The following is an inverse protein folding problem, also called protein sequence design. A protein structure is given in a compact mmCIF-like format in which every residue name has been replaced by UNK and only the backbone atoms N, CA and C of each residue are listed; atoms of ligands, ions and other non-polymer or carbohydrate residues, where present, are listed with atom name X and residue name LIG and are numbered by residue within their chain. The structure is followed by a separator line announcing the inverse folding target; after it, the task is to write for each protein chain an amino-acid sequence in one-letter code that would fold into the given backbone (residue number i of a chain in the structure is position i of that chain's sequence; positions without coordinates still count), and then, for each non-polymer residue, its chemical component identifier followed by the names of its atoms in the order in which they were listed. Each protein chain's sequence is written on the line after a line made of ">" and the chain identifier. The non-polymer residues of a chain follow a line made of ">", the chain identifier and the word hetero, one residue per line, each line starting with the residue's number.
data_IF_247005596385
#
_entry.id   IF_247005596385
#
_cell.length_a   1.000
_cell.length_b   1.000
_cell.length_c   1.000
_cell.angle_alpha   90.00
_cell.angle_beta   90.00
_cell.angle_gamma   90.00
#
_symmetry.space_group_name_H-M   'P 1'
#
loop_
_entity.id
_entity.type
_entity.pdbx_description
1 polymer ?
#
# COMPACT_ATOMS: atom_id res chain seq x y z
N UNK A 1 30.00 8.18 -3.70
CA UNK A 1 31.02 9.47 -3.82
C UNK A 1 30.33 10.08 -2.36
N UNK A 2 30.94 10.24 -1.14
CA UNK A 2 30.72 10.82 0.21
C UNK A 2 31.22 12.16 0.38
N UNK A 3 30.43 13.24 0.69
CA UNK A 3 31.03 14.37 1.01
C UNK A 3 31.83 14.84 2.19
N UNK A 4 33.22 15.35 2.31
CA UNK A 4 34.42 14.73 3.11
C UNK A 4 33.51 15.29 4.47
N UNK A 5 32.60 16.49 4.37
CA UNK A 5 32.31 17.28 5.37
C UNK A 5 31.44 15.96 6.34
N UNK A 6 30.88 14.92 5.57
CA UNK A 6 29.65 13.96 6.86
C UNK A 6 30.65 12.71 7.11
N UNK A 7 31.61 13.03 7.00
CA UNK A 7 32.59 11.70 7.66
C UNK A 7 33.15 12.79 8.87
N UNK A 8 33.39 14.11 9.30
CA UNK A 8 34.05 14.98 10.47
C UNK A 8 33.02 15.38 11.33
N UNK A 9 31.11 14.41 11.05
CA UNK A 9 30.15 15.17 11.97
C UNK A 9 30.30 14.45 13.01
N UNK A 10 30.63 15.08 14.50
CA UNK A 10 30.33 14.60 15.33
C UNK A 10 28.88 14.13 15.91
N UNK A 11 28.50 12.56 15.98
CA UNK A 11 27.13 13.01 16.16
C UNK A 11 27.08 12.70 17.91
N UNK A 12 28.04 12.48 18.98
CA UNK A 12 28.07 12.07 20.45
C UNK A 12 27.86 13.38 21.27
N UNK A 13 28.61 14.91 20.41
CA UNK A 13 28.13 15.76 21.07
C UNK A 13 26.84 16.69 20.40
N UNK A 14 26.11 16.18 19.18
CA UNK A 14 24.96 16.91 19.03
C UNK A 14 23.83 17.04 20.15
N UNK A 15 23.31 18.51 20.26
CA UNK A 15 22.80 18.82 21.11
C UNK A 15 21.25 18.09 20.84
N UNK A 16 20.67 17.36 21.84
CA UNK A 16 19.58 16.22 21.46
C UNK A 16 18.73 17.57 21.90
N UNK A 17 17.73 18.01 21.70
CA UNK A 17 16.51 18.41 22.17
C UNK A 17 15.51 17.49 22.50
N UNK A 18 15.14 16.90 23.93
CA UNK A 18 14.42 15.96 24.39
C UNK A 18 13.30 15.65 24.06
N UNK A 19 12.44 16.70 23.45
CA UNK A 19 11.05 16.92 23.76
C UNK A 19 10.39 16.34 22.42
N UNK A 20 10.77 16.11 21.38
CA UNK A 20 9.98 15.01 19.76
C UNK A 20 11.36 14.34 19.41
N UNK A 21 11.74 12.96 19.78
CA UNK A 21 12.41 12.31 18.99
C UNK A 21 12.12 11.80 17.50
N UNK A 22 10.89 12.23 17.21
CA UNK A 22 10.53 12.03 15.49
C UNK A 22 10.78 13.43 14.90
N UNK A 23 10.98 14.38 15.70
CA UNK A 23 11.32 15.37 15.11
C UNK A 23 12.88 15.91 14.98
N UNK A 24 13.81 15.70 14.08
CA UNK A 24 15.05 16.21 13.80
C UNK A 24 15.28 17.82 14.09
N UNK A 25 16.41 17.83 14.49
CA UNK A 25 16.63 19.27 15.29
C UNK A 25 16.66 19.99 14.09
N UNK A 26 16.09 20.41 12.70
CA UNK A 26 16.14 21.32 11.02
C UNK A 26 14.90 22.27 12.01
N UNK A 27 15.69 23.50 12.39
CA UNK A 27 15.10 24.79 12.92
C UNK A 27 15.18 25.31 10.95
N UNK A 28 13.83 26.05 10.75
CA UNK A 28 13.08 26.28 9.71
C UNK A 28 14.50 26.88 8.62
N UNK A 29 14.69 26.06 7.74
CA UNK A 29 15.88 25.88 6.72
C UNK A 29 15.64 27.27 5.99
N UNK A 30 16.47 28.61 6.36
CA UNK A 30 16.67 29.28 5.70
C UNK A 30 17.17 29.30 3.59
N UNK A 31 17.27 29.99 3.36
CA UNK A 31 17.85 30.16 2.03
C UNK A 31 19.20 30.45 2.15
N UNK A 32 20.05 31.27 3.64
CA UNK A 32 21.15 31.35 4.05
C UNK A 32 21.67 30.29 4.51
N UNK A 33 21.07 29.19 4.51
CA UNK A 33 21.30 27.91 5.77
C UNK A 33 22.75 27.30 4.75
N UNK A 34 23.29 26.93 5.70
CA UNK A 34 24.75 25.82 4.82
C UNK A 34 24.54 25.15 3.89
N UNK A 35 25.00 24.44 2.92
CA UNK A 35 24.54 23.06 2.18
C UNK A 35 24.92 22.15 2.94
N UNK A 36 25.12 21.85 3.91
CA UNK A 36 25.36 20.40 4.89
C UNK A 36 23.56 20.91 5.34
N UNK A 37 23.21 21.62 5.50
CA UNK A 37 22.01 21.69 6.89
C UNK A 37 20.75 21.65 5.80
N UNK A 38 21.25 22.01 4.34
CA UNK A 38 19.73 22.00 3.65
C UNK A 38 20.14 20.44 2.99
N UNK A 39 20.86 19.92 2.79
CA UNK A 39 21.47 18.21 2.71
C UNK A 39 20.89 17.43 3.60
N UNK A 40 21.45 17.66 4.76
CA UNK A 40 20.35 16.83 6.11
C UNK A 40 19.20 16.62 6.08
N UNK A 41 18.56 18.34 6.21
CA UNK A 41 16.71 18.12 5.80
C UNK A 41 16.62 17.28 4.68
N UNK A 42 17.03 17.45 3.39
CA UNK A 42 16.19 17.32 2.45
C UNK A 42 16.42 15.41 2.58
N UNK A 43 17.87 14.86 2.63
CA UNK A 43 18.25 13.35 3.61
C UNK A 43 16.93 12.72 4.54
N UNK A 44 16.75 13.78 5.19
CA UNK A 44 15.42 13.44 6.50
C UNK A 44 14.34 13.65 6.08
N UNK A 45 13.65 14.40 5.19
CA UNK A 45 12.73 14.30 3.99
C UNK A 45 12.94 13.13 3.36
N UNK A 46 13.73 12.53 2.82
CA UNK A 46 13.72 11.45 1.70
C UNK A 46 13.81 10.68 2.65
N UNK A 47 14.48 9.91 3.94
CA UNK A 47 13.81 9.01 4.97
C UNK A 47 12.61 9.14 5.44
N UNK A 48 12.13 10.34 5.72
CA UNK A 48 10.53 10.22 5.90
C UNK A 48 9.39 10.02 4.82
N UNK A 49 10.16 10.03 3.58
CA UNK A 49 8.59 9.88 2.60
C UNK A 49 8.38 8.49 2.49
N UNK A 50 7.20 8.64 2.28
CA UNK A 50 6.49 7.42 2.14
C UNK A 50 6.32 6.38 1.16
N UNK A 51 7.34 7.07 -0.02
CA UNK A 51 7.92 6.24 -0.98
C UNK A 51 9.65 5.44 -0.31
N UNK A 52 9.95 5.59 0.53
CA UNK A 52 11.13 5.15 1.09
C UNK A 52 11.06 4.35 2.48
N UNK A 53 10.19 5.17 3.38
CA UNK A 53 9.79 4.56 4.24
C UNK A 53 7.94 3.39 4.04
N UNK A 54 8.01 1.57 3.70
CA UNK A 54 6.87 1.30 3.79
C UNK A 54 6.82 1.17 5.06
N UNK A 55 6.57 1.94 5.96
CA UNK A 55 6.66 1.51 7.60
C UNK A 55 6.35 -0.30 7.87
N UNK A 56 5.83 -0.45 7.30
CA UNK A 56 5.57 -2.28 7.25
C UNK A 56 6.87 -3.27 7.17
N UNK A 57 8.29 -2.34 6.33
CA UNK A 57 8.56 -3.43 6.46
C UNK A 57 9.98 -3.15 6.75
N UNK A 58 10.64 -2.17 7.80
CA UNK A 58 12.20 -2.61 8.22
C UNK A 58 12.18 -2.73 9.75
N UNK A 59 11.00 -2.10 10.64
CA UNK A 59 10.96 -2.37 12.19
C UNK A 59 10.43 -3.54 12.38
N UNK A 60 9.84 -4.25 11.80
CA UNK A 60 9.20 -5.68 12.26
C UNK A 60 10.13 -6.54 12.11
N UNK A 61 11.01 -6.97 11.36
CA UNK A 61 11.90 -7.71 10.88
C UNK A 61 13.43 -7.92 11.88
N UNK A 62 13.71 -6.51 12.01
CA UNK A 62 14.89 -6.30 13.04
C UNK A 62 14.46 -6.92 14.30
N UNK A 63 13.21 -6.74 14.80
CA UNK A 63 13.04 -6.72 16.47
C UNK A 63 12.05 -8.40 16.63
N UNK A 64 12.34 -8.98 15.65
CA UNK A 64 11.22 -10.18 15.97
C UNK A 64 11.93 -11.50 15.38
N UNK A 65 13.24 -11.28 15.06
CA UNK A 65 14.05 -12.57 14.73
C UNK A 65 13.45 -13.83 13.77
N UNK A 66 12.59 -13.46 13.13
CA UNK A 66 12.15 -14.41 12.44
C UNK A 66 12.47 -14.11 10.97
N UNK A 67 13.89 -14.47 10.78
CA UNK A 67 14.52 -14.20 9.18
C UNK A 67 14.07 -15.84 8.62
N UNK A 68 12.12 -15.81 8.36
CA UNK A 68 12.37 -17.27 7.06
C UNK A 68 12.35 -16.99 6.03
N UNK A 69 13.98 -16.91 5.69
CA UNK A 69 14.38 -16.92 4.03
C UNK A 69 13.67 -17.84 3.02
N UNK A 70 12.31 -18.49 3.72
CA UNK A 70 12.12 -19.65 2.74
C UNK A 70 10.91 -19.22 1.85
N UNK A 71 11.27 -18.55 -0.12
CA UNK A 71 10.67 -18.60 -0.92
C UNK A 71 10.45 -17.17 -1.26
N UNK A 72 11.49 -16.60 -1.60
CA UNK A 72 11.75 -15.30 -2.41
C UNK A 72 12.26 -16.03 -3.85
N UNK A 73 11.81 -17.13 -4.32
CA UNK A 73 11.84 -17.57 -5.80
C UNK A 73 10.52 -16.10 -6.51
N UNK A 74 11.78 -15.48 -7.09
CA UNK A 74 10.49 -14.39 -7.50
C UNK A 74 9.43 -15.68 -8.83
N UNK A 75 8.76 -15.94 -8.65
CA UNK A 75 8.36 -16.09 -9.44
C UNK A 75 7.35 -15.31 -10.76
N UNK A 76 8.07 -15.64 -11.88
CA UNK A 76 8.17 -15.09 -13.14
C UNK A 76 6.67 -14.27 -13.39
N UNK A 77 6.25 -12.97 -13.04
CA UNK A 77 5.03 -12.61 -13.03
C UNK A 77 4.22 -12.86 -14.55
N UNK A 78 2.96 -14.06 -14.16
CA UNK A 78 1.98 -13.89 -14.96
C UNK A 78 2.00 -12.90 -15.61
N UNK A 79 1.84 -12.60 -16.82
CA UNK A 79 0.97 -11.64 -17.49
C UNK A 79 -0.47 -11.05 -17.45
N UNK A 80 -0.93 -10.51 -16.72
CA UNK A 80 -2.26 -10.24 -16.67
C UNK A 80 -2.84 -9.70 -18.09
N UNK A 81 -3.90 -10.65 -18.58
CA UNK A 81 -4.64 -10.21 -19.82
C UNK A 81 -5.52 -9.29 -19.57
N UNK A 82 -6.10 -7.72 -19.78
CA UNK A 82 -6.56 -6.97 -19.85
C UNK A 82 -7.76 -7.24 -20.12
N UNK A 83 -9.53 -6.78 -20.02
CA UNK A 83 -10.12 -6.80 -20.64
C UNK A 83 -10.69 -5.74 -21.39
N UNK A 84 -11.38 -5.39 -22.95
CA UNK A 84 -11.73 -4.68 -23.60
C UNK A 84 -12.03 -3.75 -22.95
N UNK A 85 -11.56 -2.53 -23.52
CA UNK A 85 -12.57 -0.77 -22.74
C UNK A 85 -14.28 -0.97 -22.67
N UNK A 86 -14.54 -1.76 -23.71
CA UNK A 86 -16.09 -1.88 -23.57
C UNK A 86 -16.94 -2.29 -22.82
N UNK A 87 -16.40 -3.50 -22.76
CA UNK A 87 -16.60 -4.17 -21.14
C UNK A 87 -16.38 -4.08 -20.24
N UNK A 88 -15.46 -2.91 -20.11
CA UNK A 88 -15.03 -2.86 -18.40
C UNK A 88 -16.09 -2.07 -17.85
N UNK A 89 -17.33 -0.75 -18.31
CA UNK A 89 -17.81 -0.01 -17.93
C UNK A 89 -19.04 -1.18 -17.38
N UNK A 90 -19.61 -1.91 -18.28
CA UNK A 90 -20.93 -2.57 -17.30
C UNK A 90 -20.28 -3.59 -16.29
N UNK A 91 -19.48 -3.70 -16.46
CA UNK A 91 -18.64 -4.68 -15.08
C UNK A 91 -18.44 -3.98 -13.76
N UNK A 92 -17.82 -2.63 -13.94
CA UNK A 92 -17.64 -1.82 -13.19
C UNK A 92 -18.79 -1.34 -12.28
N UNK A 93 -19.91 -1.20 -13.55
CA UNK A 93 -21.19 -0.51 -12.60
C UNK A 93 -21.88 -1.80 -11.58
N UNK A 94 -21.76 -2.84 -11.89
CA UNK A 94 -22.14 -4.33 -11.49
C UNK A 94 -21.35 -4.64 -9.83
N UNK A 95 -20.20 -3.90 -10.65
CA UNK A 95 -19.39 -3.92 -9.22
C UNK A 95 -19.54 -3.18 -7.86
N UNK A 96 -19.80 -1.68 -8.63
CA UNK A 96 -20.28 -1.03 -7.60
C UNK A 96 -22.35 -1.09 -7.28
N UNK A 97 -22.76 -2.00 -7.88
CA UNK A 97 -24.22 -2.33 -7.47
C UNK A 97 -24.07 -3.34 -6.54
N UNK A 98 -22.87 -4.41 -6.70
CA UNK A 98 -22.82 -5.46 -5.44
C UNK A 98 -22.17 -4.54 -3.91
N UNK A 99 -21.41 -3.69 -4.57
CA UNK A 99 -20.85 -2.93 -3.31
C UNK A 99 -22.03 -2.60 -2.27
N UNK A 100 -22.71 -1.45 -2.90
CA UNK A 100 -23.94 -1.02 -2.37
C UNK A 100 -24.84 -2.29 -1.45
N UNK A 101 -25.04 -3.02 -2.19
CA UNK A 101 -25.60 -4.74 -1.53
C UNK A 101 -25.25 -4.64 -0.75
N UNK A 102 -23.99 -5.22 -0.76
CA UNK A 102 -22.50 -5.69 0.13
C UNK A 102 -22.88 -4.78 1.82
N UNK A 103 -22.91 -3.65 1.28
CA UNK A 103 -22.66 -2.50 2.41
C UNK A 103 -24.07 -2.54 3.38
N UNK A 104 -25.14 -2.53 2.51
CA UNK A 104 -26.58 -2.66 3.37
C UNK A 104 -26.78 -3.72 4.44
N UNK A 105 -26.26 -4.87 4.20
CA UNK A 105 -25.75 -5.81 5.14
C UNK A 105 -24.96 -6.09 6.03
N UNK A 106 -24.12 -5.43 6.05
CA UNK A 106 -23.28 -4.82 6.93
C UNK A 106 -23.71 -4.22 8.03
N UNK A 107 -23.00 -5.48 9.43
CA UNK A 107 -23.73 -4.36 11.20
C UNK A 107 -23.51 -3.03 10.89
N UNK A 108 -22.07 -2.91 10.67
CA UNK A 108 -21.86 -1.19 10.51
C UNK A 108 -22.05 -0.50 9.63
N UNK A 109 -22.91 -0.53 9.09
CA UNK A 109 -23.06 0.19 7.30
C UNK A 109 -23.49 1.85 7.76
N UNK A 110 -24.29 1.69 8.82
CA UNK A 110 -24.45 3.52 9.69
C UNK A 110 -23.34 4.27 9.44
N UNK A 111 -22.25 3.73 9.95
CA UNK A 111 -21.06 4.35 10.58
C UNK A 111 -20.09 3.85 9.80
N UNK A 112 -19.79 3.39 8.58
CA UNK A 112 -18.21 2.86 7.95
C UNK A 112 -19.11 3.59 6.76
N UNK A 113 -17.96 4.11 5.70
CA UNK A 113 -18.95 4.38 4.17
C UNK A 113 -18.36 2.90 3.14
N UNK A 114 -19.26 2.83 2.63
CA UNK A 114 -19.13 1.68 1.36
C UNK A 114 -17.70 1.29 1.01
N UNK A 115 -16.67 2.35 0.97
CA UNK A 115 -15.48 2.51 0.35
C UNK A 115 -14.70 1.63 1.44
N UNK A 116 -14.78 0.80 2.83
CA UNK A 116 -14.39 0.41 3.64
C UNK A 116 -14.53 -1.23 3.09
N UNK A 117 -15.81 -1.27 2.04
CA UNK A 117 -15.50 -2.72 1.72
C UNK A 117 -14.84 -3.08 0.37
N UNK A 118 -14.71 -1.60 -0.20
CA UNK A 118 -13.94 -1.81 -1.71
C UNK A 118 -13.98 -0.60 -2.24
N UNK A 119 -12.51 -0.04 -2.76
CA UNK A 119 -12.46 1.64 -3.02
C UNK A 119 -12.38 1.54 -4.37
N UNK A 120 -12.65 2.56 -4.91
CA UNK A 120 -13.21 2.45 -6.20
C UNK A 120 -11.91 1.94 -7.60
N UNK A 121 -10.44 2.33 -7.02
CA UNK A 121 -9.32 2.10 -7.58
C UNK A 121 -9.16 0.31 -7.31
N UNK A 122 -9.87 -0.01 -6.23
CA UNK A 122 -9.70 -1.24 -6.17
C UNK A 122 -11.04 -2.12 -7.40
N UNK A 123 -12.38 -1.29 -7.93
CA UNK A 123 -12.91 -2.21 -8.34
C UNK A 123 -12.66 -1.73 -9.75
N UNK A 124 -11.67 -0.86 -10.11
CA UNK A 124 -11.06 -0.47 -11.53
C UNK A 124 -10.14 -1.53 -11.82
N UNK A 125 -9.38 -1.85 -10.75
CA UNK A 125 -8.50 -2.98 -11.00
C UNK A 125 -9.25 -4.39 -11.32
N UNK A 126 -10.26 -4.62 -10.73
CA UNK A 126 -11.19 -6.01 -10.51
C UNK A 126 -12.02 -5.76 -12.32
N UNK A 127 -12.23 -4.51 -12.63
CA UNK A 127 -13.19 -4.67 -14.14
C UNK A 127 -12.06 -4.43 -15.11
N UNK A 128 -10.63 -4.00 -15.04
CA UNK A 128 -10.06 -4.25 -15.88
C UNK A 128 -9.20 -5.50 -16.01
N UNK A 129 -9.24 -6.50 -15.15
CA UNK A 129 -8.58 -7.59 -15.15
C UNK A 129 -9.36 -8.67 -15.59
N UNK A 130 -8.89 -9.57 -16.70
CA UNK A 130 -10.17 -10.19 -17.47
C UNK A 130 -10.60 -12.07 -16.51
N UNK A 131 -11.64 -12.00 -16.55
CA UNK A 131 -12.12 -12.47 -16.23
C UNK A 131 -11.36 -14.84 -16.25
N UNK A 132 -11.61 -14.78 -17.33
CA UNK A 132 -9.95 -15.53 -17.29
C UNK A 132 -8.85 -15.68 -16.13
N UNK A 133 -8.21 -14.90 -15.58
CA UNK A 133 -7.38 -14.86 -15.09
C UNK A 133 -7.66 -15.12 -13.72
N UNK A 134 -8.81 -14.71 -12.97
CA UNK A 134 -9.39 -15.57 -11.65
C UNK A 134 -10.25 -16.69 -11.76
N UNK A 135 -9.44 -17.73 -11.28
CA UNK A 135 -10.34 -19.39 -10.98
C UNK A 135 -10.81 -19.32 -9.62
N UNK A 136 -10.29 -18.73 -9.02
CA UNK A 136 -10.76 -18.52 -7.33
C UNK A 136 -11.03 -17.42 -7.06
N UNK A 137 -11.87 -17.76 -5.54
CA UNK A 137 -12.07 -16.35 -4.51
C UNK A 137 -10.62 -16.09 -4.39
N UNK A 138 -9.48 -16.78 -3.56
CA UNK A 138 -8.40 -16.63 -3.92
C UNK A 138 -7.20 -15.41 -4.44
N UNK A 139 -7.86 -15.86 -5.95
CA UNK A 139 -7.36 -15.03 -6.83
C UNK A 139 -7.00 -13.26 -6.63
N UNK A 140 -8.64 -13.75 -6.23
CA UNK A 140 -9.19 -12.09 -5.81
C UNK A 140 -8.82 -11.66 -4.69
N UNK A 141 -8.45 -12.43 -3.67
CA UNK A 141 -7.80 -12.09 -2.16
C UNK A 141 -6.19 -11.41 -3.02
N UNK A 142 -5.90 -12.16 -3.63
CA UNK A 142 -4.50 -12.12 -3.62
C UNK A 142 -4.21 -10.22 -4.59
N UNK A 143 -5.04 -10.46 -5.60
CA UNK A 143 -5.01 -9.42 -6.64
C UNK A 143 -5.31 -8.23 -5.68
N UNK A 144 -6.02 -8.32 -4.65
CA UNK A 144 -6.40 -6.82 -4.03
C UNK A 144 -5.56 -6.77 -2.66
N UNK A 145 -4.49 -7.58 -2.19
CA UNK A 145 -3.63 -8.09 -1.17
C UNK A 145 -4.70 -7.19 0.21
N UNK A 146 -5.64 -8.10 0.35
CA UNK A 146 -6.55 -8.61 1.56
C UNK A 146 -6.17 -9.16 2.35
N UNK A 147 -6.82 -9.32 3.61
CA UNK A 147 -6.77 -10.34 4.35
C UNK A 147 -7.81 -11.61 4.14
N UNK A 148 -7.66 -12.91 4.75
CA UNK A 148 -7.90 -14.10 4.10
C UNK A 148 -9.50 -13.67 5.14
N UNK A 149 -9.84 -13.22 6.04
CA UNK A 149 -10.83 -12.67 6.82
C UNK A 149 -11.63 -11.89 6.31
N UNK A 150 -11.36 -10.99 5.41
CA UNK A 150 -12.41 -10.28 4.54
C UNK A 150 -12.91 -11.44 2.95
N UNK A 151 -11.43 -12.07 2.65
CA UNK A 151 -11.92 -13.05 1.41
C UNK A 151 -13.21 -13.96 2.10
N UNK A 152 -12.46 -14.55 3.00
CA UNK A 152 -14.15 -15.71 2.93
C UNK A 152 -15.37 -14.86 3.36
N UNK A 153 -15.59 -13.90 3.92
CA UNK A 153 -16.71 -13.05 3.83
C UNK A 153 -17.27 -12.51 2.27
N UNK A 154 -16.03 -12.02 1.19
CA UNK A 154 -16.44 -11.14 0.29
C UNK A 154 -15.91 -11.42 -1.01
N UNK A 155 -15.20 -12.10 -0.86
CA UNK A 155 -14.48 -12.85 -2.20
C UNK A 155 -15.42 -14.10 -3.06
N UNK A 156 -15.85 -15.13 -2.61
CA UNK A 156 -16.75 -15.70 -3.34
C UNK A 156 -17.84 -15.06 -4.00
N UNK A 157 -18.47 -13.73 -3.50
CA UNK A 157 -19.53 -13.30 -3.84
C UNK A 157 -19.16 -12.32 -4.96
N UNK A 158 -17.80 -11.76 -4.98
CA UNK A 158 -17.21 -10.75 -5.70
C UNK A 158 -16.87 -11.99 -7.20
N UNK A 159 -16.51 -12.97 -6.64
CA UNK A 159 -16.08 -14.24 -7.86
C UNK A 159 -17.26 -14.82 -8.87
N UNK A 160 -18.85 -15.12 -7.81
CA UNK A 160 -20.36 -15.01 -8.43
C UNK A 160 -20.19 -14.00 -9.45
N UNK A 161 -20.12 -12.66 -9.47
CA UNK A 161 -20.28 -11.69 -9.63
C UNK A 161 -19.74 -11.08 -11.04
N UNK A 162 -18.48 -11.53 -11.05
CA UNK A 162 -17.52 -11.62 -12.31
C UNK A 162 -17.60 -12.96 -13.30
N UNK A 163 -17.50 -14.06 -12.05
CA UNK A 163 -18.04 -15.31 -13.21
C UNK A 163 -19.64 -15.40 -14.08
N UNK A 164 -20.34 -14.70 -13.60
CA UNK A 164 -21.88 -14.18 -14.34
C UNK A 164 -21.70 -13.30 -15.20
N UNK A 165 -20.90 -12.99 -15.53
CA UNK A 165 -20.63 -11.53 -16.75
C UNK A 165 -19.84 -12.01 -17.53
N UNK A 166 -18.99 -13.32 -17.51
CA UNK A 166 -18.71 -13.62 -18.52
C UNK A 166 -19.65 -14.64 -19.30
#
# INVERSE_FOLDING_TARGET
>A
MVEPWALTVDLQNAATNSDDPDKSYTGTVKKSSSKQDRTGCAMFHFAQSTTCMPLNFFLRDIYTGQFSEENLMSAKRKRIQYCAKEDRSPLFDTLISWRNKAHTQHPHHSVQPAMWLLDDNRLNLLSKTHPSNIHSAQDIIDLLQETVEWGTNYAQQLFNVITRFN
#
